data_IF_678815861957
#
_entry.id   IF_678815861957
#
_cell.length_a   1.000
_cell.length_b   1.000
_cell.length_c   1.000
_cell.angle_alpha   90.00
_cell.angle_beta   90.00
_cell.angle_gamma   90.00
#
_symmetry.space_group_name_H-M   'P 1'
#
loop_
_entity.id
_entity.type
_entity.pdbx_description
1 polymer ?
#
# COMPACT_ATOMS: atom_id res chain seq x y z
N UNK A 1 19.49 5.69 -18.10
CA UNK A 1 18.62 4.58 -18.06
C UNK A 1 18.70 4.85 -17.07
N UNK A 2 17.72 5.54 -15.94
CA UNK A 2 18.10 5.95 -14.11
C UNK A 2 17.36 4.71 -13.77
N UNK A 3 18.00 3.02 -13.11
CA UNK A 3 16.96 2.53 -12.13
C UNK A 3 16.61 2.97 -11.18
N UNK A 4 15.29 3.12 -11.09
CA UNK A 4 14.62 3.94 -9.71
C UNK A 4 15.03 3.32 -8.69
N UNK A 5 15.86 4.08 -7.48
CA UNK A 5 16.39 3.64 -6.36
C UNK A 5 16.02 2.86 -5.78
N UNK A 6 15.95 1.73 -5.29
CA UNK A 6 15.27 0.98 -4.27
C UNK A 6 14.71 1.56 -3.84
N UNK A 7 13.53 1.41 -4.12
CA UNK A 7 12.61 1.87 -2.65
C UNK A 7 12.45 0.85 -1.76
N UNK A 8 12.98 1.77 -0.54
CA UNK A 8 12.69 0.98 0.93
C UNK A 8 11.75 0.90 1.52
N UNK A 9 11.26 -0.83 0.97
CA UNK A 9 9.68 -0.75 0.77
C UNK A 9 9.24 -0.26 2.73
N UNK A 10 9.89 -0.81 3.65
CA UNK A 10 10.19 -0.52 5.12
C UNK A 10 9.82 1.05 5.38
N UNK A 11 10.41 2.32 4.49
CA UNK A 11 9.82 3.66 4.55
C UNK A 11 9.07 3.69 3.57
N UNK A 12 8.18 3.52 3.02
CA UNK A 12 7.33 3.78 2.40
C UNK A 12 5.73 4.16 3.29
N UNK A 13 5.41 5.63 3.94
CA UNK A 13 4.51 5.66 4.52
C UNK A 13 3.28 6.56 3.30
N UNK A 14 2.09 6.92 4.03
CA UNK A 14 1.04 7.53 3.40
C UNK A 14 1.49 8.83 3.34
N UNK A 15 2.42 9.67 4.33
CA UNK A 15 3.23 10.76 4.16
C UNK A 15 4.11 10.78 3.23
N UNK A 16 4.91 9.96 2.88
CA UNK A 16 5.79 10.23 1.74
C UNK A 16 5.16 10.16 0.64
N UNK A 17 3.84 9.09 0.27
CA UNK A 17 3.14 9.26 -0.68
C UNK A 17 2.50 10.17 -1.60
N UNK A 18 2.28 10.77 -0.25
CA UNK A 18 1.53 12.28 -0.71
C UNK A 18 2.83 13.29 -0.88
N UNK A 19 3.42 13.24 -0.53
CA UNK A 19 4.66 14.42 -0.96
C UNK A 19 5.42 13.91 -1.68
N UNK A 20 5.47 13.05 -2.44
CA UNK A 20 5.92 12.60 -3.76
C UNK A 20 4.79 12.80 -4.80
N UNK A 21 3.71 12.90 -4.45
CA UNK A 21 2.38 12.59 -5.44
C UNK A 21 1.98 11.14 -5.69
N UNK A 22 2.50 10.02 -5.26
CA UNK A 22 1.81 8.75 -5.23
C UNK A 22 0.67 8.27 -5.01
N UNK A 23 0.24 7.88 -5.64
CA UNK A 23 -1.15 6.78 -5.73
C UNK A 23 -0.67 5.99 -4.70
N UNK A 24 -1.71 5.44 -3.92
CA UNK A 24 -1.60 4.16 -3.21
C UNK A 24 -2.88 3.15 -3.18
N UNK A 25 -2.85 2.28 -3.58
CA UNK A 25 -3.82 1.46 -3.72
C UNK A 25 -4.24 0.27 -2.41
N UNK A 26 -4.96 -0.37 -2.24
CA UNK A 26 -5.69 -1.36 -1.46
C UNK A 26 -6.28 -2.44 -1.82
N UNK A 27 -5.28 -3.70 -1.81
CA UNK A 27 -6.37 -4.67 -2.60
C UNK A 27 -7.42 -5.74 -1.05
N UNK A 28 -8.34 -6.10 -1.99
CA UNK A 28 -9.26 -6.83 -1.02
C UNK A 28 -9.58 -8.01 -1.66
N UNK A 29 -8.60 -9.02 -1.47
CA UNK A 29 -8.87 -10.36 -2.44
C UNK A 29 -9.54 -11.21 -2.43
N UNK A 30 -10.87 -10.93 -0.79
CA UNK A 30 -11.69 -11.46 -0.60
C UNK A 30 -13.17 -11.39 -1.02
N UNK A 31 -13.13 -10.36 -1.85
CA UNK A 31 -14.48 -9.64 -2.84
C UNK A 31 -13.73 -9.24 -4.15
N UNK A 32 -12.42 -9.72 -4.71
CA UNK A 32 -11.65 -9.15 -5.48
C UNK A 32 -11.97 -7.21 -6.06
N UNK A 33 -11.59 -6.72 -5.07
CA UNK A 33 -11.44 -5.46 -4.92
C UNK A 33 -10.66 -4.72 -4.96
N UNK A 34 -9.84 -3.57 -5.60
CA UNK A 34 -9.34 -2.69 -5.27
C UNK A 34 -9.40 -1.29 -5.38
N UNK A 35 -9.23 -0.47 -4.48
CA UNK A 35 -9.24 0.81 -4.47
C UNK A 35 -8.60 2.05 -3.70
N UNK A 36 -8.29 2.83 -4.70
CA UNK A 36 -7.17 3.82 -4.35
C UNK A 36 -7.60 4.97 -2.72
N UNK A 37 -6.36 5.01 -2.23
CA UNK A 37 -6.15 5.57 -1.18
C UNK A 37 -6.06 7.26 -1.48
N UNK A 38 -6.10 7.92 -1.22
CA UNK A 38 -5.98 10.02 -1.57
C UNK A 38 -4.43 9.99 -0.27
N UNK A 39 -3.44 9.37 -0.59
CA UNK A 39 -2.69 9.97 0.72
C UNK A 39 -2.24 11.17 1.05
N UNK A 40 -2.85 12.16 0.23
CA UNK A 40 -2.90 13.78 0.91
C UNK A 40 -3.76 13.73 1.80
N UNK A 41 -4.82 13.13 1.72
CA UNK A 41 -6.31 13.38 2.93
C UNK A 41 -5.39 12.72 4.29
N UNK A 42 -4.89 11.81 4.35
CA UNK A 42 -4.16 10.94 5.21
C UNK A 42 -3.07 11.15 5.56
N UNK A 43 -2.35 11.47 5.10
CA UNK A 43 -0.59 11.78 5.71
C UNK A 43 -0.33 13.08 6.89
N UNK A 44 -1.77 13.65 7.34
CA UNK A 44 -2.18 14.53 7.93
C UNK A 44 -2.10 14.18 9.60
N UNK A 45 -2.74 12.52 9.43
CA UNK A 45 -2.94 11.89 10.38
C UNK A 45 -1.88 11.00 11.58
N UNK A 46 -2.69 10.58 12.20
CA UNK A 46 -1.63 9.85 13.08
C UNK A 46 -0.82 8.49 12.43
N UNK A 47 -1.72 7.96 11.54
CA UNK A 47 -0.89 6.88 10.22
C UNK A 47 -0.26 7.73 9.24
N UNK A 48 0.18 8.83 9.01
CA UNK A 48 0.90 9.36 8.06
C UNK A 48 2.07 9.41 7.95
N UNK A 49 2.50 8.49 9.45
CA UNK A 49 3.91 8.38 9.39
C UNK A 49 4.03 7.37 9.66
N UNK A 50 3.16 6.06 9.31
CA UNK A 50 3.34 4.69 10.32
C UNK A 50 3.67 3.92 8.60
N UNK A 51 4.49 2.99 7.95
CA UNK A 51 5.07 2.59 7.42
C UNK A 51 3.72 1.72 6.67
N UNK A 52 3.58 1.52 5.57
CA UNK A 52 2.15 1.14 4.74
C UNK A 52 2.16 -0.42 4.97
N UNK A 53 3.54 -1.35 4.91
CA UNK A 53 3.56 -2.61 5.53
C UNK A 53 3.03 -2.95 7.13
N UNK A 54 3.42 -1.85 8.16
CA UNK A 54 2.84 -1.89 9.14
C UNK A 54 1.21 -1.71 9.16
N UNK A 55 0.50 -0.64 8.65
CA UNK A 55 -0.83 -0.59 8.78
C UNK A 55 -1.40 -1.62 8.29
N UNK A 56 -0.83 -2.86 7.04
CA UNK A 56 -1.40 -3.63 6.86
C UNK A 56 -1.22 -4.93 7.64
N UNK A 57 0.27 -4.71 8.20
CA UNK A 57 0.00 -6.06 9.27
C UNK A 57 -0.93 -6.09 10.68
N UNK A 58 -1.24 -4.63 11.10
CA UNK A 58 -1.80 -4.32 11.87
C UNK A 58 -3.42 -4.12 11.86
N UNK A 59 -4.10 -4.67 9.95
CA UNK A 59 -5.25 -4.51 9.67
C UNK A 59 -5.85 -2.78 9.97
N UNK A 60 -5.15 -2.19 10.11
CA UNK A 60 -5.44 -0.20 9.60
C UNK A 60 -5.77 -0.22 8.30
N UNK A 61 -5.50 -1.16 7.49
CA UNK A 61 -6.24 -0.87 5.85
C UNK A 61 -7.14 -1.58 6.18
N UNK A 62 -8.50 -1.62 5.72
CA UNK A 62 -9.78 -2.27 6.01
C UNK A 62 -10.51 -2.08 4.42
N UNK A 63 -10.66 -3.12 3.72
CA UNK A 63 -11.89 -2.61 2.94
C UNK A 63 -12.70 -2.37 2.71
N UNK A 64 -13.28 -1.57 1.70
CA UNK A 64 -14.95 -1.23 1.95
C UNK A 64 -15.91 -1.65 3.08
N UNK A 65 -17.12 -1.26 3.34
CA UNK A 65 -17.80 -1.48 4.21
C UNK A 65 -18.44 -2.36 2.99
N UNK A 66 -19.12 -2.40 1.68
CA UNK A 66 -19.28 -3.60 0.88
C UNK A 66 -18.64 -4.86 1.10
N UNK A 67 -17.18 -5.05 1.52
CA UNK A 67 -16.80 -6.17 1.93
C UNK A 67 -16.65 -6.82 3.36
N UNK A 68 -17.33 -6.12 4.08
CA UNK A 68 -17.85 -6.67 5.85
C UNK A 68 -16.47 -5.99 6.50
N UNK A 69 -15.61 -4.71 5.92
CA UNK A 69 -15.15 -3.74 6.62
C UNK A 69 -13.55 -5.20 7.27
N UNK A 70 -13.41 -6.15 6.00
CA UNK A 70 -11.83 -6.70 6.80
C UNK A 70 -10.91 -6.38 6.33
N UNK A 71 -9.57 -6.39 7.30
CA UNK A 71 -8.82 -5.73 6.91
C UNK A 71 -7.84 -6.68 5.06
N UNK A 72 -7.47 -5.55 5.14
CA UNK A 72 -6.95 -5.14 3.56
C UNK A 72 -6.06 -6.99 3.42
N UNK A 73 -5.86 -7.27 1.90
CA UNK A 73 -4.76 -8.75 1.81
C UNK A 73 -3.89 -8.01 1.33
N UNK A 74 -3.59 -6.49 0.72
CA UNK A 74 -2.67 -6.34 -0.15
C UNK A 74 -2.44 -4.62 -0.20
N UNK A 75 -1.77 -4.19 -0.71
CA UNK A 75 -1.60 -2.45 -1.40
C UNK A 75 -0.31 -2.72 -2.12
N UNK A 76 -0.42 -2.00 -3.33
CA UNK A 76 0.92 -1.23 -4.25
C UNK A 76 0.52 0.34 -3.79
N UNK A 77 2.18 0.67 -4.17
CA UNK A 77 2.01 1.99 -4.85
C UNK A 77 2.36 2.24 -5.96
N UNK A 78 1.73 3.06 -6.70
CA UNK A 78 2.39 3.60 -8.16
C UNK A 78 2.82 5.19 -8.07
N UNK A 79 3.52 5.43 -8.96
CA UNK A 79 3.67 6.89 -9.43
C UNK A 79 3.59 7.31 -11.11
N UNK A 80 2.82 7.80 -11.02
CA UNK A 80 3.11 8.38 -12.41
C UNK A 80 4.54 9.33 -13.07
N UNK A 81 5.11 8.75 -13.90
CA UNK A 81 5.89 9.42 -14.59
C UNK A 81 5.80 9.49 -15.78
N UNK A 82 6.14 10.64 -16.51
CA UNK A 82 5.78 11.32 -18.33
C UNK A 82 4.18 10.13 -18.91
N UNK A 83 3.48 10.79 -18.08
CA UNK A 83 1.88 9.28 -18.56
C UNK A 83 2.11 8.09 -18.28
N UNK A 84 3.04 7.53 -17.79
CA UNK A 84 3.15 5.72 -17.04
C UNK A 84 3.09 6.01 -16.14
N UNK A 85 2.33 4.48 -15.84
CA UNK A 85 2.38 4.77 -14.57
C UNK A 85 3.24 3.36 -13.52
N UNK A 86 4.50 3.70 -13.06
CA UNK A 86 4.63 2.87 -12.36
C UNK A 86 5.02 2.04 -11.45
N UNK A 87 4.93 0.82 -11.07
CA UNK A 87 4.54 -0.42 -9.83
C UNK A 87 5.84 0.29 -8.83
N UNK A 88 6.19 0.83 -7.34
CA UNK A 88 7.11 1.44 -6.82
C UNK A 88 7.36 0.07 -5.74
N UNK A 89 6.28 -0.52 -5.37
CA UNK A 89 6.12 -1.23 -4.27
C UNK A 89 4.87 -1.72 -4.19
N UNK A 90 4.77 -3.23 -3.38
CA UNK A 90 3.88 -4.11 -3.54
C UNK A 90 4.04 -4.83 -2.33
N UNK A 91 2.80 -5.40 -1.56
CA UNK A 91 2.47 -6.02 -0.69
C UNK A 91 1.22 -7.05 -0.69
N UNK A 92 1.61 -8.23 -0.08
CA UNK A 92 0.84 -9.16 0.23
C UNK A 92 0.58 -10.00 1.95
N UNK A 93 -1.00 -9.33 1.97
CA UNK A 93 -0.79 -10.15 3.58
C UNK A 93 -0.90 -11.83 3.73
N UNK A 94 -0.13 -12.58 4.28
CA UNK A 94 -0.56 -13.92 4.56
C UNK A 94 -0.98 -14.36 6.37
N UNK A 95 -2.03 -14.98 6.42
CA UNK A 95 -2.18 -15.43 7.54
C UNK A 95 -1.47 -16.73 8.00
N UNK A 96 -0.25 -16.99 8.78
CA UNK A 96 0.41 -17.89 8.87
C UNK A 96 0.04 -17.89 10.66
N UNK A 97 0.06 -19.16 11.36
CA UNK A 97 -1.09 -19.60 12.38
C UNK A 97 -1.86 -18.78 13.50
N UNK A 98 -2.69 -17.82 12.03
CA UNK A 98 -3.34 -16.51 12.79
C UNK A 98 -3.08 -15.61 12.97
N UNK A 99 -1.83 -15.33 12.68
CA UNK A 99 -0.92 -13.99 12.67
C UNK A 99 -0.91 -13.41 11.35
N UNK A 100 -0.89 -11.88 10.93
CA UNK A 100 -0.74 -11.45 9.92
C UNK A 100 0.68 -10.74 9.27
N UNK A 101 1.11 -11.57 8.52
CA UNK A 101 2.31 -11.32 7.90
C UNK A 101 2.64 -10.60 6.63
N UNK A 102 2.88 -9.55 6.59
CA UNK A 102 2.98 -8.68 4.87
C UNK A 102 4.50 -9.30 4.64
N UNK A 103 4.57 -9.27 3.19
CA UNK A 103 5.12 -10.03 2.59
C UNK A 103 5.19 -9.00 1.09
N UNK A 104 5.96 -8.16 1.12
CA UNK A 104 7.09 -7.45 0.26
C UNK A 104 7.15 -8.48 -1.54
N UNK A 105 6.48 -7.98 -2.25
CA UNK A 105 6.57 -8.71 -3.32
C UNK A 105 7.34 -7.82 -4.72
N UNK A 106 7.95 -8.55 -5.22
CA UNK A 106 9.17 -7.88 -6.05
C UNK A 106 8.27 -7.18 -6.96
N UNK A 107 8.88 -5.88 -7.70
CA UNK A 107 8.37 -5.06 -8.42
C UNK A 107 7.79 -5.78 -9.88
N UNK A 108 6.78 -5.90 -10.56
CA UNK A 108 6.89 -6.40 -11.70
C UNK A 108 6.80 -5.80 -12.62
N UNK A 109 8.58 -5.86 -13.28
CA UNK A 109 8.68 -5.45 -14.79
C UNK A 109 8.06 -5.20 -15.64
#
# INVERSE_FOLDING_TARGET
>A
MERPNPVRHDRITLRVCADLNWSVYVSCAGCNYTYGLWPSRLAGGPLGAVPIMDLLASGALRCRTRCGGRPADGAHVSAMHVGMSHYLARWTVETVNGARRVRALPAAD
#
